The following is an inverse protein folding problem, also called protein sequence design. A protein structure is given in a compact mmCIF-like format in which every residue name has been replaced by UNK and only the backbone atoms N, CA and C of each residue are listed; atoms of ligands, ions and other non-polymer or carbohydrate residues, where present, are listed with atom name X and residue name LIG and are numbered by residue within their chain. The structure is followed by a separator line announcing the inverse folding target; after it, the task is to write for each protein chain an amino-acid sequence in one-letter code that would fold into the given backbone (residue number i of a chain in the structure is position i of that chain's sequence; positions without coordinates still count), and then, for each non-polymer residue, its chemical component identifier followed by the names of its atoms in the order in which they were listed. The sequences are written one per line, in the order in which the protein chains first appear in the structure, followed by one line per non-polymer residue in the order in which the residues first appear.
data_IF_230321298744
#
_entry.id   IF_230321298744
#
_cell.length_a   1.000
_cell.length_b   1.000
_cell.length_c   1.000
_cell.angle_alpha   90.00
_cell.angle_beta   90.00
_cell.angle_gamma   90.00
#
_symmetry.space_group_name_H-M   'P 1'
#
loop_
_entity.id
_entity.type
_entity.pdbx_description
1 polymer ?
#
# COMPACT_ATOMS: atom_id res chain seq x y z
N UNK A 1 -16.19 33.85 10.52
CA UNK A 1 -15.10 33.95 9.78
C UNK A 1 -14.15 33.15 10.18
N UNK A 2 -13.98 33.62 11.41
CA UNK A 2 -12.66 33.17 11.65
C UNK A 2 -12.94 31.85 12.04
N UNK A 3 -14.11 31.56 12.73
CA UNK A 3 -14.09 30.04 13.56
C UNK A 3 -14.17 29.04 11.76
N UNK A 4 -14.92 29.35 10.77
CA UNK A 4 -15.28 28.78 10.14
C UNK A 4 -13.63 28.52 9.17
N UNK A 5 -12.62 29.17 9.15
CA UNK A 5 -11.76 28.90 8.57
C UNK A 5 -10.89 27.77 9.58
N UNK A 6 -11.14 28.23 10.73
CA UNK A 6 -10.04 27.33 12.19
C UNK A 6 -10.78 25.73 11.84
N UNK A 7 -12.19 25.61 11.61
CA UNK A 7 -12.70 24.17 11.70
C UNK A 7 -11.96 24.10 10.33
N UNK A 8 -12.31 24.30 9.20
CA UNK A 8 -11.25 23.55 7.83
C UNK A 8 -10.20 23.29 8.04
N UNK A 9 -9.02 24.00 8.69
CA UNK A 9 -8.01 24.13 8.67
C UNK A 9 -7.73 22.91 10.14
N UNK A 10 -8.80 22.74 10.92
CA UNK A 10 -8.55 21.54 11.44
C UNK A 10 -8.85 20.14 11.28
N UNK A 11 -9.56 20.08 10.40
CA UNK A 11 -10.26 19.17 9.52
C UNK A 11 -9.30 18.89 8.53
N UNK A 12 -8.35 19.89 8.12
CA UNK A 12 -7.15 19.65 6.56
C UNK A 12 -6.41 18.66 7.72
N UNK A 13 -5.86 19.40 8.73
CA UNK A 13 -5.04 18.64 9.71
C UNK A 13 -5.16 17.47 10.38
N UNK A 14 -6.14 17.01 10.50
CA UNK A 14 -6.53 15.72 11.01
C UNK A 14 -7.01 15.03 10.01
N UNK A 15 -7.32 15.36 8.44
CA UNK A 15 -7.06 14.36 7.79
C UNK A 15 -5.90 13.88 7.14
N UNK A 16 -4.68 15.24 7.06
CA UNK A 16 -3.58 15.18 6.71
C UNK A 16 -2.83 14.34 7.59
N UNK A 17 -2.78 14.32 8.81
CA UNK A 17 -2.27 13.51 10.08
C UNK A 17 -2.60 11.94 9.90
N UNK A 18 -3.95 11.39 9.80
CA UNK A 18 -4.56 10.18 9.27
C UNK A 18 -3.59 9.58 8.53
N UNK A 19 -3.11 10.19 7.09
CA UNK A 19 -2.94 10.02 6.16
C UNK A 19 -1.73 10.02 6.37
N UNK A 20 -1.13 10.75 7.10
CA UNK A 20 0.25 10.06 7.45
C UNK A 20 0.79 8.96 8.34
N UNK A 21 -0.43 8.69 9.03
CA UNK A 21 -0.13 7.73 9.89
C UNK A 21 -0.34 6.31 9.36
N UNK A 22 -1.15 6.17 7.69
CA UNK A 22 -1.31 5.03 7.45
C UNK A 22 -0.20 4.74 6.59
N UNK A 23 0.64 5.81 5.87
CA UNK A 23 1.47 6.03 5.38
C UNK A 23 2.37 5.42 6.70
N UNK A 24 3.06 5.67 7.32
CA UNK A 24 4.05 5.19 8.21
C UNK A 24 4.12 3.52 8.54
N UNK A 25 2.60 3.41 8.67
CA UNK A 25 2.31 2.26 9.17
C UNK A 25 1.97 0.98 7.99
N UNK A 26 2.21 1.56 6.56
CA UNK A 26 2.41 0.78 5.45
C UNK A 26 3.32 0.71 4.75
N UNK A 27 3.93 1.66 4.74
CA UNK A 27 5.36 1.54 4.31
C UNK A 27 6.49 0.69 5.76
N UNK A 28 6.10 0.46 7.17
CA UNK A 28 6.71 0.13 7.94
C UNK A 28 6.49 -1.73 7.51
N UNK A 29 5.13 -1.61 7.43
CA UNK A 29 5.01 -3.27 6.76
C UNK A 29 5.53 -3.33 5.76
N UNK A 30 5.72 -3.25 4.43
CA UNK A 30 6.48 -3.35 3.54
C UNK A 30 7.82 -3.55 3.93
N UNK A 31 8.54 -2.95 4.52
CA UNK A 31 9.98 -2.89 4.61
C UNK A 31 10.08 -4.49 5.95
N UNK A 32 9.24 -4.27 6.72
CA UNK A 32 9.41 -5.78 7.14
C UNK A 32 8.84 -7.13 6.25
N UNK A 33 7.71 -7.23 5.51
CA UNK A 33 7.71 -8.45 5.11
C UNK A 33 8.29 -8.44 3.97
N UNK A 34 9.17 -7.75 3.20
CA UNK A 34 10.00 -7.68 1.95
C UNK A 34 10.96 -7.34 2.41
N UNK A 35 11.47 -6.93 3.88
CA UNK A 35 12.94 -6.89 4.27
C UNK A 35 13.65 -5.42 3.68
N UNK A 36 12.91 -4.79 3.12
CA UNK A 36 13.77 -3.42 2.68
C UNK A 36 13.58 -2.80 3.82
N UNK A 37 14.15 -1.08 3.10
CA UNK A 37 14.48 0.05 4.12
C UNK A 37 13.91 1.03 3.65
N UNK A 38 12.96 1.42 3.40
CA UNK A 38 12.08 2.41 2.39
C UNK A 38 11.62 3.44 3.48
N UNK A 39 11.65 4.72 3.01
CA UNK A 39 11.56 5.59 3.90
C UNK A 39 9.79 6.32 3.63
N UNK A 40 9.31 6.42 4.80
CA UNK A 40 7.89 6.90 4.71
C UNK A 40 7.55 8.49 4.74
N UNK A 41 9.39 9.02 4.44
CA UNK A 41 9.16 10.47 4.01
C UNK A 41 9.20 10.30 2.81
N UNK A 42 9.72 9.79 1.86
CA UNK A 42 10.01 10.02 0.82
C UNK A 42 8.83 10.71 -0.23
N UNK A 43 9.29 11.53 -0.59
CA UNK A 43 8.21 12.35 -1.52
C UNK A 43 7.02 11.31 -2.03
N UNK A 44 7.87 10.84 -3.65
CA UNK A 44 6.94 9.92 -4.54
C UNK A 44 6.31 8.89 -3.44
N UNK A 45 7.05 8.33 -2.62
CA UNK A 45 6.08 7.59 -1.84
C UNK A 45 4.69 7.79 -1.37
N UNK A 46 4.79 9.12 -0.87
CA UNK A 46 3.46 9.54 -0.37
C UNK A 46 2.77 10.08 -1.12
N UNK A 47 3.29 10.75 -2.26
CA UNK A 47 1.95 10.85 -3.31
C UNK A 47 1.38 9.90 -3.66
N UNK A 48 2.05 8.80 -4.06
CA UNK A 48 1.69 6.82 -4.26
C UNK A 48 0.34 6.47 -3.73
N UNK A 49 1.10 6.54 -2.16
CA UNK A 49 0.10 6.00 -1.47
C UNK A 49 -1.13 7.20 -0.89
N UNK A 50 -0.78 8.22 -1.10
CA UNK A 50 -2.33 9.29 -0.92
C UNK A 50 -2.88 8.89 -1.60
N UNK A 51 -2.72 9.27 -3.47
CA UNK A 51 -3.36 8.69 -4.10
C UNK A 51 -4.35 7.48 -4.04
N UNK A 52 -3.89 6.62 -3.76
CA UNK A 52 -4.42 5.01 -3.96
C UNK A 52 -5.89 5.16 -2.50
N UNK A 53 -4.72 6.12 -1.40
CA UNK A 53 -5.97 6.36 -0.32
C UNK A 53 -7.21 7.16 -1.20
N UNK A 54 -6.80 8.34 -1.20
CA UNK A 54 -8.04 9.09 -2.46
C UNK A 54 -9.20 8.18 -2.67
N UNK A 55 -8.63 7.29 -3.60
CA UNK A 55 -9.53 6.48 -4.54
C UNK A 55 -10.44 5.65 -3.70
N UNK A 56 -9.74 5.06 -2.42
CA UNK A 56 -10.82 4.65 -1.68
C UNK A 56 -10.03 3.39 -1.19
N UNK A 57 -8.97 3.11 -1.25
CA UNK A 57 -8.20 1.63 -1.25
C UNK A 57 -8.26 2.06 0.67
N UNK A 58 -8.25 0.76 1.37
CA UNK A 58 -7.43 1.23 2.47
C UNK A 58 -6.20 0.43 2.61
N UNK A 59 -5.70 0.87 4.55
CA UNK A 59 -4.47 0.16 4.50
C UNK A 59 -4.55 -1.19 4.50
N UNK A 60 -5.14 -2.10 4.66
CA UNK A 60 -5.49 -3.46 4.41
C UNK A 60 -5.18 -3.78 2.95
N UNK A 61 -6.08 -2.77 2.37
CA UNK A 61 -5.62 -3.40 0.87
C UNK A 61 -4.08 -3.19 0.60
N UNK A 62 -3.87 -2.19 0.92
CA UNK A 62 -2.11 -2.05 1.24
C UNK A 62 -1.16 -3.39 0.94
N UNK A 63 -1.84 -3.97 2.44
CA UNK A 63 -1.32 -5.07 3.09
C UNK A 63 -0.98 -5.86 2.61
N UNK A 64 -2.42 -5.83 1.34
CA UNK A 64 -2.68 -7.56 0.47
C UNK A 64 -2.07 -7.48 -0.42
N UNK A 65 -1.67 -6.03 -1.08
CA UNK A 65 -0.81 -5.79 -2.24
C UNK A 65 0.51 -6.08 -2.10
N UNK A 66 1.27 -5.79 -0.84
CA UNK A 66 2.32 -6.27 -0.46
C UNK A 66 2.80 -7.39 -0.07
N UNK A 67 1.64 -8.01 0.67
CA UNK A 67 1.44 -9.60 0.88
C UNK A 67 1.94 -10.21 -0.38
N UNK A 68 0.54 -10.14 -1.81
CA UNK A 68 0.65 -11.30 -2.96
C UNK A 68 1.93 -10.83 -3.65
N UNK A 69 2.84 -9.81 -3.37
CA UNK A 69 3.77 -9.47 -4.43
C UNK A 69 5.49 -9.70 -3.76
N UNK A 70 5.03 -9.55 -2.11
CA UNK A 70 6.06 -10.24 -1.73
C UNK A 70 6.40 -11.96 -2.08
N UNK A 71 5.42 -12.86 -1.83
CA UNK A 71 5.01 -13.80 -1.82
C UNK A 71 5.59 -14.26 -3.25
N UNK A 72 5.31 -13.74 -4.17
CA UNK A 72 5.90 -13.68 -5.33
C UNK A 72 7.42 -13.46 -6.01
N UNK A 73 7.80 -12.12 -5.20
CA UNK A 73 9.00 -11.72 -5.61
C UNK A 73 10.01 -12.09 -4.78
N UNK A 74 9.76 -11.96 -3.47
CA UNK A 74 10.84 -11.68 -2.55
C UNK A 74 12.15 -12.96 -2.83
N UNK A 75 11.86 -13.69 -3.03
CA UNK A 75 13.15 -15.04 -3.66
C UNK A 75 13.43 -14.82 -5.31
N UNK A 76 12.88 -14.04 -5.90
CA UNK A 76 12.57 -14.02 -7.16
C UNK A 76 14.24 -12.99 -7.49
N UNK A 77 15.52 -13.60 -8.03
CA UNK A 77 16.76 -12.45 -8.14
C UNK A 77 16.06 -11.33 -9.16
N UNK A 78 15.28 -11.63 -10.12
CA UNK A 78 15.30 -10.42 -11.16
C UNK A 78 13.89 -10.11 -10.52
N UNK A 79 13.06 -9.97 -10.04
CA UNK A 79 11.58 -9.29 -9.33
C UNK A 79 12.32 -8.58 -8.21
N UNK A 80 12.75 -9.08 -7.28
CA UNK A 80 12.88 -8.54 -5.67
C UNK A 80 13.36 -7.07 -5.78
N UNK A 81 13.65 -6.65 -7.16
CA UNK A 81 13.95 -5.17 -6.81
C UNK A 81 13.09 -4.36 -7.04
N UNK A 82 11.71 -5.10 -7.33
CA UNK A 82 10.29 -4.21 -7.99
C UNK A 82 9.74 -4.37 -6.54
N UNK A 83 9.86 -5.37 -5.36
CA UNK A 83 9.32 -4.84 -4.06
C UNK A 83 9.43 -3.22 -3.81
N UNK A 84 8.68 -2.74 -3.84
CA UNK A 84 8.89 -1.07 -3.77
C UNK A 84 7.81 0.06 -3.90
N UNK A 85 7.74 0.98 -3.38
CA UNK A 85 6.46 1.53 -3.32
C UNK A 85 6.39 2.35 -4.88
N UNK A 86 7.02 2.33 -5.60
CA UNK A 86 7.03 2.96 -6.74
C UNK A 86 5.95 1.81 -7.91
N UNK A 87 6.40 0.71 -7.43
CA UNK A 87 5.97 -0.76 -8.50
C UNK A 87 4.47 -1.02 -7.74
N UNK A 88 4.62 -1.67 -5.92
CA UNK A 88 3.37 -1.71 -5.75
C UNK A 88 2.14 -0.69 -5.81
N UNK A 89 2.64 0.15 -5.46
CA UNK A 89 1.55 1.54 -5.85
C UNK A 89 0.87 2.68 -6.28
N UNK A 90 1.68 1.76 -7.43
CA UNK A 90 1.52 2.89 -8.76
C UNK A 90 0.54 2.22 -9.80
N UNK A 91 0.54 2.52 -11.06
CA UNK A 91 -0.86 2.26 -11.65
C UNK A 91 -1.61 0.45 -11.77
N UNK A 92 -0.50 -0.09 -11.28
CA UNK A 92 -0.79 -1.46 -11.07
C UNK A 92 -1.47 -2.01 -10.12
N UNK A 93 -1.59 -1.35 -8.92
CA UNK A 93 -2.02 -1.40 -7.97
C UNK A 93 -3.18 -2.08 -7.30
N UNK A 94 -4.70 -1.98 -8.25
CA UNK A 94 -5.62 -3.05 -8.22
C UNK A 94 -5.43 -4.26 -8.88
N UNK A 95 -4.82 -4.15 -10.11
CA UNK A 95 -4.55 -5.49 -10.16
C UNK A 95 -3.72 -6.28 -9.46
N UNK A 96 -2.42 -5.79 -8.97
CA UNK A 96 -1.91 -6.71 -7.39
C UNK A 96 -2.64 -6.91 -6.79
N UNK A 97 -4.11 -5.90 -5.97
CA UNK A 97 -4.61 -6.36 -5.21
C UNK A 97 -5.38 -6.80 -5.58
N UNK A 98 -5.97 -7.75 -6.71
CA UNK A 98 -7.06 -8.86 -7.04
C UNK A 98 -6.25 -9.86 -7.36
N UNK A 99 -5.38 -10.00 -7.33
CA UNK A 99 -4.12 -11.25 -7.30
C UNK A 99 -4.48 -11.92 -6.85
N UNK A 100 -4.75 -13.69 -6.97
CA UNK A 100 -4.42 -14.46 -5.97
C UNK A 100 -3.45 -15.11 -5.65
N UNK A 101 -2.82 -15.12 -4.09
CA UNK A 101 -2.06 -15.54 -4.09
C UNK A 101 -1.58 -17.28 -4.45
N UNK A 102 -0.90 -18.01 -4.86
CA UNK A 102 -0.58 -19.51 -5.46
C UNK A 102 -1.29 -20.08 -4.76
N UNK A 103 -1.24 -20.08 -3.28
CA UNK A 103 -1.70 -21.69 -2.48
C UNK A 103 -2.74 -21.06 -2.10
N UNK A 104 -3.51 -20.12 -2.70
CA UNK A 104 -5.09 -20.05 -2.36
C UNK A 104 -5.55 -20.09 -4.05
N UNK A 105 -4.87 -19.93 -4.50
CA UNK A 105 -5.39 -20.08 -6.21
C UNK A 105 -5.68 -21.39 -6.18
N UNK A 106 -4.45 -22.45 -5.71
CA UNK A 106 -4.75 -24.13 -5.94
C UNK A 106 -5.95 -24.68 -4.58
N UNK A 107 -6.20 -23.88 -3.86
CA UNK A 107 -7.19 -24.31 -3.16
C UNK A 107 -8.40 -23.56 -3.89
N UNK A 108 -8.13 -22.95 -4.06
CA UNK A 108 -9.59 -22.47 -4.73
C UNK A 108 -9.95 -23.32 -5.67
N UNK A 109 -8.98 -23.55 -6.90
CA UNK A 109 -9.39 -24.13 -7.85
C UNK A 109 -9.99 -25.56 -7.86
N UNK A 110 -9.28 -26.46 -6.75
CA UNK A 110 -9.43 -27.99 -5.88
C UNK A 110 -11.27 -27.28 -5.67
N UNK A 111 -11.71 -26.34 -4.81
CA UNK A 111 -12.82 -26.12 -4.30
C UNK A 111 -13.76 -26.28 -5.55
N UNK A 112 -13.35 -25.39 -6.41
CA UNK A 112 -14.44 -25.45 -7.46
C UNK A 112 -14.90 -26.36 -8.40
N UNK A 113 -13.83 -27.77 -8.44
CA UNK A 113 -14.01 -28.96 -8.88
C UNK A 113 -13.78 -29.88 -8.55
#
# INVERSE_FOLDING_TARGET
TDKTSESLTEEYNIRNTTYNNYIVEIVNYLNDVAEKNFRHSTKKTQTLIRARLKEGFTVDDFKRVIDNKTKEWKHDPKMSKYLRPETLFGTKFESYLNETPVEQNNTRKAARF
#
